data_IF_365851983972
#
_entry.id   IF_365851983972
#
_cell.length_a   1.000
_cell.length_b   1.000
_cell.length_c   1.000
_cell.angle_alpha   90.00
_cell.angle_beta   90.00
_cell.angle_gamma   90.00
#
_symmetry.space_group_name_H-M   'P 1'
#
loop_
_entity.id
_entity.type
_entity.pdbx_description
1 polymer ?
#
# COMPACT_ATOMS: atom_id res chain seq x y z
N UNK A 1 -15.16 14.28 -16.27
CA UNK A 1 -15.31 14.60 -15.37
C UNK A 1 -15.24 13.96 -13.89
N UNK A 2 -16.32 12.74 -13.89
CA UNK A 2 -16.29 11.89 -12.27
C UNK A 2 -15.41 10.84 -12.46
N UNK A 3 -15.03 10.46 -13.92
CA UNK A 3 -13.51 9.35 -13.81
C UNK A 3 -12.04 10.47 -12.93
N UNK A 4 -11.77 11.41 -13.53
CA UNK A 4 -10.79 12.25 -12.55
C UNK A 4 -11.60 12.50 -11.21
N UNK A 5 -12.58 12.34 -10.95
CA UNK A 5 -12.90 12.51 -9.50
C UNK A 5 -12.44 11.67 -8.50
N UNK A 6 -13.16 10.31 -9.17
CA UNK A 6 -12.64 8.97 -8.56
C UNK A 6 -11.28 8.43 -8.59
N UNK A 7 -10.38 8.92 -9.50
CA UNK A 7 -9.19 8.72 -9.67
C UNK A 7 -8.60 9.57 -8.52
N UNK A 8 -8.79 10.42 -8.52
CA UNK A 8 -8.41 11.84 -7.06
C UNK A 8 -7.99 11.59 -5.88
N UNK A 9 -9.53 10.61 -5.54
CA UNK A 9 -9.94 9.78 -4.32
C UNK A 9 -9.10 8.69 -4.01
N UNK A 10 -8.48 7.37 -4.80
CA UNK A 10 -7.80 7.04 -4.79
C UNK A 10 -6.12 7.10 -4.95
N UNK A 11 -6.06 8.12 -5.14
CA UNK A 11 -4.50 8.85 -5.23
C UNK A 11 -4.55 9.89 -3.83
N UNK A 12 -5.40 10.07 -2.89
CA UNK A 12 -5.47 10.73 -1.67
C UNK A 12 -5.44 9.20 -0.92
N UNK A 13 -6.10 8.39 -0.75
CA UNK A 13 -6.27 6.81 -0.07
C UNK A 13 -4.68 6.27 -0.66
N UNK A 14 -4.24 6.81 -1.73
CA UNK A 14 -2.39 6.43 -1.58
C UNK A 14 -1.52 7.05 -0.55
N UNK A 15 -1.95 7.84 -0.40
CA UNK A 15 -1.09 9.52 0.41
C UNK A 15 -1.27 8.56 1.58
N UNK A 16 -2.73 8.40 2.24
CA UNK A 16 -3.51 8.24 3.41
C UNK A 16 -2.22 7.00 3.71
N UNK A 17 -2.25 5.73 3.17
CA UNK A 17 -1.65 5.04 3.22
C UNK A 17 0.06 5.45 3.61
N UNK A 18 0.61 5.45 2.48
CA UNK A 18 1.81 6.71 3.04
C UNK A 18 1.62 6.99 4.85
N UNK A 19 1.29 7.85 5.23
CA UNK A 19 1.05 8.40 6.39
C UNK A 19 0.67 7.51 7.46
N UNK A 20 0.07 6.48 6.99
CA UNK A 20 -0.04 5.23 8.47
C UNK A 20 0.94 3.86 7.98
N UNK A 21 1.82 4.00 6.86
CA UNK A 21 3.27 3.29 7.18
C UNK A 21 4.15 3.93 7.68
N UNK A 22 4.37 5.32 7.93
CA UNK A 22 5.33 6.60 8.93
C UNK A 22 4.48 6.22 10.28
N UNK A 23 3.51 6.82 10.87
CA UNK A 23 2.64 7.49 11.88
C UNK A 23 2.13 6.10 12.42
N UNK A 24 1.79 5.35 11.55
CA UNK A 24 0.65 4.02 12.33
C UNK A 24 1.11 3.30 13.30
N UNK A 25 0.53 2.84 14.47
CA UNK A 25 0.97 2.15 15.16
C UNK A 25 1.01 0.52 14.99
N UNK A 26 2.82 0.68 15.09
CA UNK A 26 3.71 -0.78 15.09
C UNK A 26 2.89 -1.82 15.16
N UNK A 27 2.66 -2.29 16.67
CA UNK A 27 1.64 -3.27 16.70
C UNK A 27 -0.03 -3.82 15.58
N UNK A 28 -0.56 -2.70 15.12
CA UNK A 28 -1.49 -2.74 14.41
C UNK A 28 -0.95 -2.94 12.81
N UNK A 29 0.35 -2.72 12.82
CA UNK A 29 0.75 -3.03 11.25
C UNK A 29 1.52 -4.62 11.42
N UNK A 30 1.91 -4.70 12.59
CA UNK A 30 2.50 -6.21 12.29
C UNK A 30 0.81 -7.31 12.42
N UNK A 31 -0.22 -6.61 12.28
CA UNK A 31 -1.52 -7.42 12.88
C UNK A 31 -2.59 -6.91 11.24
N UNK A 32 -1.59 -6.46 10.03
CA UNK A 32 -2.13 -6.61 9.01
C UNK A 32 -1.98 -7.83 8.45
N UNK A 33 -3.15 -8.49 8.50
CA UNK A 33 -2.90 -10.41 7.48
C UNK A 33 -3.08 -9.76 6.26
N UNK A 34 -1.89 -9.92 5.28
CA UNK A 34 -2.26 -10.48 3.85
C UNK A 34 -2.69 -11.49 3.79
N UNK A 35 -3.41 -11.02 2.73
CA UNK A 35 -4.71 -12.45 2.47
C UNK A 35 -4.19 -13.65 1.97
N UNK A 36 -5.12 -14.60 2.18
CA UNK A 36 -4.33 -16.29 1.55
C UNK A 36 -3.78 -16.11 0.19
N UNK A 37 -2.52 -16.42 0.14
CA UNK A 37 -1.80 -16.31 -1.31
C UNK A 37 -2.11 -17.39 -2.11
N UNK A 38 -2.29 -17.64 -3.49
CA UNK A 38 -3.20 -18.45 -4.46
C UNK A 38 -1.78 -19.23 -5.45
N UNK A 39 -0.88 -18.58 -5.22
CA UNK A 39 0.50 -18.95 -5.87
C UNK A 39 2.21 -18.59 -5.21
N UNK A 40 2.68 -19.72 -5.86
CA UNK A 40 3.77 -19.85 -4.47
C UNK A 40 4.79 -18.73 -5.05
N UNK A 41 4.94 -17.63 -5.77
CA UNK A 41 4.96 -15.90 -5.67
C UNK A 41 5.13 -15.28 -4.62
N UNK A 42 3.40 -15.25 -4.72
CA UNK A 42 2.64 -14.66 -3.53
C UNK A 42 2.82 -15.29 -1.80
N UNK A 43 3.30 -16.67 -1.96
CA UNK A 43 3.11 -17.06 -0.85
C UNK A 43 4.72 -16.90 -0.11
N UNK A 44 6.08 -16.89 -0.90
CA UNK A 44 6.98 -16.40 -0.91
C UNK A 44 6.99 -14.93 -0.32
N UNK A 45 6.25 -14.07 -0.99
CA UNK A 45 6.08 -12.60 -1.02
C UNK A 45 5.37 -12.48 0.95
N UNK A 46 4.30 -13.10 1.01
CA UNK A 46 3.66 -12.98 2.38
C UNK A 46 4.64 -13.68 3.54
N UNK A 47 5.81 -14.53 3.35
CA UNK A 47 6.18 -15.35 4.76
C UNK A 47 7.45 -13.97 4.50
N UNK A 48 7.76 -13.59 3.54
CA UNK A 48 8.95 -12.46 3.64
C UNK A 48 8.49 -11.13 4.14
N UNK A 49 7.31 -11.20 4.19
CA UNK A 49 6.34 -9.94 4.69
C UNK A 49 6.44 -10.45 6.41
N UNK A 50 5.69 -11.65 6.82
CA UNK A 50 5.48 -12.04 7.71
C UNK A 50 6.45 -12.36 8.60
N UNK A 51 7.62 -12.37 7.84
CA UNK A 51 9.30 -12.76 9.01
C UNK A 51 9.74 -11.50 9.17
N UNK A 52 9.62 -10.34 8.49
CA UNK A 52 10.02 -9.07 7.98
C UNK A 52 10.14 -8.44 9.48
N UNK A 53 11.26 -7.57 9.91
CA UNK A 53 10.69 -6.86 10.88
C UNK A 53 10.39 -5.73 10.54
N UNK A 54 9.24 -5.67 11.34
CA UNK A 54 8.11 -3.68 11.31
C UNK A 54 8.91 -2.96 10.93
N UNK A 55 10.36 -2.99 10.46
CA UNK A 55 10.81 -1.63 9.51
C UNK A 55 10.61 -1.87 8.30
N UNK A 56 10.77 -2.75 7.78
CA UNK A 56 10.55 -3.59 6.09
C UNK A 56 9.19 -3.60 6.19
N UNK A 57 8.63 -4.03 6.72
CA UNK A 57 6.83 -4.22 6.52
C UNK A 57 6.26 -2.36 6.26
N UNK A 58 6.64 -1.61 7.25
CA UNK A 58 6.36 -0.12 7.27
C UNK A 58 6.88 0.29 5.98
N UNK A 59 8.26 0.28 5.30
CA UNK A 59 8.89 0.25 4.22
C UNK A 59 7.93 -0.15 2.70
N UNK A 60 7.31 -1.38 2.72
CA UNK A 60 6.63 -2.08 1.72
C UNK A 60 5.12 -1.51 1.66
N UNK A 61 4.72 -1.40 3.07
CA UNK A 61 3.44 -0.76 2.95
C UNK A 61 3.41 1.14 2.56
N UNK A 62 5.07 1.52 2.52
CA UNK A 62 4.76 3.18 2.08
C UNK A 62 5.03 2.88 0.78
N UNK A 63 5.89 2.15 0.06
CA UNK A 63 6.00 1.79 -1.35
C UNK A 63 4.56 1.54 -1.92
N UNK A 64 3.89 0.45 -0.90
CA UNK A 64 2.27 0.48 -1.45
C UNK A 64 1.57 1.77 -2.17
N UNK A 65 1.57 2.31 -1.01
CA UNK A 65 1.00 3.77 -1.05
C UNK A 65 1.49 4.26 -1.79
N UNK A 66 2.53 4.57 -2.14
CA UNK A 66 3.43 5.74 -3.15
C UNK A 66 3.16 4.95 -4.24
N UNK A 67 3.21 4.14 -4.69
CA UNK A 67 3.11 3.60 -6.05
C UNK A 67 1.32 3.71 -6.53
N UNK A 68 0.38 3.23 -5.69
CA UNK A 68 -0.93 3.86 -5.69
C UNK A 68 -1.04 5.53 -6.30
N UNK A 69 -0.46 6.26 -4.62
CA UNK A 69 -0.45 7.87 -5.26
C UNK A 69 -0.02 8.15 -6.72
N UNK A 70 1.46 7.71 -7.18
CA UNK A 70 2.02 8.05 -8.54
C UNK A 70 0.94 7.53 -9.48
N UNK A 71 0.20 6.04 -9.59
CA UNK A 71 -0.32 5.94 -10.63
C UNK A 71 -1.36 6.63 -10.85
N UNK A 72 -2.43 6.63 -9.82
CA UNK A 72 -3.96 7.68 -9.74
C UNK A 72 -3.39 9.15 -10.02
N UNK A 73 -2.35 9.94 -9.66
CA UNK A 73 -2.24 11.12 -9.32
C UNK A 73 -1.66 11.36 -11.25
N UNK A 74 -0.85 10.44 -11.86
CA UNK A 74 -0.90 10.75 -13.67
C UNK A 74 -2.09 9.97 -13.73
N UNK A 75 -3.01 9.25 -13.43
CA UNK A 75 -4.21 9.05 -14.40
C UNK A 75 -4.99 9.85 -14.46
N UNK A 76 -5.18 10.97 -13.01
CA UNK A 76 -6.19 12.21 -13.63
C UNK A 76 -5.34 13.31 -14.40
N UNK A 77 -3.81 13.30 -14.26
CA UNK A 77 -2.84 14.47 -15.02
C UNK A 77 -3.28 13.98 -16.36
N UNK A 78 -3.08 12.68 -16.79
CA UNK A 78 -3.32 11.96 -18.14
C UNK A 78 -4.69 11.84 -19.26
N UNK A 79 -6.25 11.81 -18.14
CA UNK A 79 -7.00 11.67 -18.16
C UNK A 79 -7.76 12.70 -18.55
#
# INVERSE_FOLDING_TARGET
>A
MWLKMSLGIFAILGYYLMGYAVFGNKRKIDDVYIGTSSSLIEVILDLTYEFSPTLIRRILLFLLGLVTAFIFTMGVILS
#
